data_IF_125151466059
#
_entry.id   IF_125151466059
#
_cell.length_a   1.000
_cell.length_b   1.000
_cell.length_c   1.000
_cell.angle_alpha   90.00
_cell.angle_beta   90.00
_cell.angle_gamma   90.00
#
_symmetry.space_group_name_H-M   'P 1'
#
loop_
_entity.id
_entity.type
_entity.pdbx_description
1 polymer ?
#
# COMPACT_ATOMS: atom_id res chain seq x y z
N UNK A 1 -26.66 10.74 -9.99
CA UNK A 1 -26.73 9.58 -8.95
C UNK A 1 -25.05 9.72 -8.58
N UNK A 2 -24.41 10.35 -8.07
CA UNK A 2 -23.04 10.50 -7.83
C UNK A 2 -22.75 9.35 -6.85
N UNK A 3 -20.93 9.45 -6.61
CA UNK A 3 -20.09 8.64 -5.39
C UNK A 3 -19.64 9.25 -5.17
N UNK A 4 -19.12 9.72 -3.70
CA UNK A 4 -18.29 10.57 -2.89
C UNK A 4 -17.58 9.65 -2.34
N UNK A 5 -15.83 9.49 -2.58
CA UNK A 5 -14.76 9.04 -2.06
C UNK A 5 -13.90 9.84 -1.41
N UNK A 6 -13.60 9.95 -0.19
CA UNK A 6 -12.74 10.40 0.60
C UNK A 6 -11.54 9.42 0.87
N UNK A 7 -10.22 10.46 0.36
CA UNK A 7 -9.00 9.35 0.64
C UNK A 7 -8.72 9.02 -1.07
N UNK A 8 -7.30 9.80 -1.40
CA UNK A 8 -7.06 9.07 -2.67
C UNK A 8 -5.78 8.49 -2.76
N UNK A 9 -5.67 7.70 -1.31
CA UNK A 9 -4.60 6.01 -1.35
C UNK A 9 -4.76 5.01 -2.51
N UNK A 10 -4.07 4.03 -2.16
CA UNK A 10 -4.18 3.19 -3.26
C UNK A 10 -6.04 2.83 -3.10
N UNK A 11 -6.44 2.55 -2.01
CA UNK A 11 -7.62 2.30 -2.05
C UNK A 11 -9.10 3.10 -3.15
N UNK A 12 -9.09 3.97 -2.15
CA UNK A 12 -9.62 5.43 -2.79
C UNK A 12 -9.56 5.42 -4.15
N UNK A 13 -8.35 5.34 -4.73
CA UNK A 13 -7.52 5.67 -6.03
C UNK A 13 -8.15 4.59 -6.86
N UNK A 14 -8.00 3.36 -6.74
CA UNK A 14 -8.57 1.90 -7.50
C UNK A 14 -10.09 2.56 -7.53
N UNK A 15 -10.74 2.38 -6.47
CA UNK A 15 -12.53 2.36 -6.22
C UNK A 15 -12.72 3.45 -7.50
N UNK A 16 -12.17 4.69 -7.37
CA UNK A 16 -12.62 5.88 -8.62
C UNK A 16 -12.66 5.41 -9.82
N UNK A 17 -11.36 5.03 -10.10
CA UNK A 17 -10.76 4.20 -11.47
C UNK A 17 -11.45 3.09 -11.96
N UNK A 18 -11.73 2.09 -10.90
CA UNK A 18 -12.85 1.05 -11.36
C UNK A 18 -14.27 1.33 -12.10
N UNK A 19 -14.70 2.41 -10.62
CA UNK A 19 -16.04 2.89 -11.13
C UNK A 19 -16.26 3.59 -12.68
N UNK A 20 -15.24 4.48 -13.08
CA UNK A 20 -14.93 5.20 -14.29
C UNK A 20 -15.13 4.27 -15.06
N UNK A 21 -14.33 2.95 -14.99
CA UNK A 21 -14.19 2.06 -15.99
C UNK A 21 -15.47 0.96 -16.52
N UNK A 22 -15.62 0.95 -15.71
CA UNK A 22 -16.65 -0.32 -15.62
C UNK A 22 -18.16 0.19 -16.10
N UNK A 23 -18.23 1.67 -15.90
CA UNK A 23 -19.47 2.65 -16.42
C UNK A 23 -19.13 3.49 -17.10
N UNK A 24 -17.94 3.31 -18.01
CA UNK A 24 -17.53 4.35 -18.81
C UNK A 24 -17.55 5.62 -18.78
N UNK A 25 -17.81 6.20 -17.12
CA UNK A 25 -17.85 7.43 -16.61
C UNK A 25 -19.33 8.17 -16.89
N UNK A 26 -20.32 7.34 -16.65
CA UNK A 26 -21.27 6.96 -16.81
C UNK A 26 -22.06 7.64 -15.44
N UNK A 27 -21.27 6.86 -14.40
CA UNK A 27 -21.95 7.12 -13.15
C UNK A 27 -20.56 8.32 -12.18
N UNK A 28 -21.08 9.84 -12.07
CA UNK A 28 -19.84 10.39 -11.89
C UNK A 28 -19.20 10.28 -10.20
N UNK A 29 -18.17 10.63 -9.57
CA UNK A 29 -17.46 10.66 -8.68
C UNK A 29 -16.68 11.24 -8.44
N UNK A 30 -16.72 11.65 -7.39
CA UNK A 30 -16.11 12.64 -6.66
C UNK A 30 -14.81 11.74 -5.57
N UNK A 31 -13.54 11.78 -5.99
CA UNK A 31 -12.67 11.70 -5.19
C UNK A 31 -11.51 12.85 -4.37
N UNK A 32 -12.19 13.06 -3.35
CA UNK A 32 -11.28 13.91 -2.37
C UNK A 32 -10.47 13.33 -1.56
N UNK A 33 -9.01 14.26 -1.85
CA UNK A 33 -8.05 13.50 -1.27
C UNK A 33 -7.14 15.00 -0.64
N UNK A 34 -6.70 14.69 0.34
CA UNK A 34 -6.22 15.69 1.31
C UNK A 34 -4.75 16.55 1.11
N UNK A 35 -3.93 15.77 0.62
CA UNK A 35 -2.61 15.75 0.09
C UNK A 35 -2.13 15.83 -1.10
N UNK A 36 -1.18 16.16 -1.59
CA UNK A 36 -0.78 16.07 -3.22
C UNK A 36 0.12 14.92 -2.71
N UNK A 37 -0.47 13.97 -4.25
CA UNK A 37 0.61 12.39 -4.07
C UNK A 37 2.39 12.87 -4.65
N UNK A 38 2.37 13.69 -4.80
CA UNK A 38 3.82 14.34 -5.29
C UNK A 38 4.57 14.97 -4.04
N UNK A 39 3.85 14.86 -2.95
CA UNK A 39 4.83 15.16 -1.79
C UNK A 39 5.27 14.16 -1.15
N UNK A 40 6.53 13.65 -0.85
CA UNK A 40 7.12 12.92 -0.12
C UNK A 40 6.82 12.59 1.06
N UNK A 41 5.26 13.28 1.82
CA UNK A 41 4.90 13.14 3.06
C UNK A 41 3.56 12.80 3.25
N UNK A 42 2.77 12.24 1.66
CA UNK A 42 1.69 11.59 1.73
C UNK A 42 1.62 10.29 2.04
N UNK A 43 0.79 10.56 3.18
CA UNK A 43 0.73 8.68 3.82
C UNK A 43 0.53 7.43 3.19
N UNK A 44 -0.22 7.64 2.30
CA UNK A 44 -0.19 6.21 1.55
C UNK A 44 0.54 6.23 0.01
N UNK A 45 1.34 7.06 0.08
CA UNK A 45 2.67 7.27 -1.12
C UNK A 45 3.99 7.71 -1.33
N UNK A 46 4.50 7.06 0.12
CA UNK A 46 5.82 7.03 0.60
C UNK A 46 6.60 6.18 -0.17
N UNK A 47 8.30 6.34 0.45
CA UNK A 47 8.94 5.30 -0.33
C UNK A 47 8.95 3.73 0.43
N UNK A 48 7.87 3.38 1.06
CA UNK A 48 7.59 1.93 0.91
C UNK A 48 7.18 1.04 -0.06
N UNK A 49 7.74 -0.36 -0.08
CA UNK A 49 7.20 -0.95 -1.18
C UNK A 49 6.32 -2.01 -1.04
N UNK A 50 5.25 -2.34 -1.34
CA UNK A 50 4.18 -3.49 -1.28
C UNK A 50 4.00 -4.67 -2.09
N UNK A 51 3.68 -5.56 -2.02
CA UNK A 51 3.49 -6.87 -3.12
C UNK A 51 2.33 -6.98 -3.40
N UNK A 52 1.87 -7.09 -3.88
CA UNK A 52 0.55 -7.23 -5.50
C UNK A 52 0.43 -8.65 -5.86
N UNK A 53 -0.14 -9.76 -4.83
CA UNK A 53 -0.32 -10.93 -5.32
C UNK A 53 -1.06 -10.95 -7.15
N UNK A 54 -0.11 -11.73 -7.79
CA UNK A 54 -0.66 -12.46 -8.91
C UNK A 54 -1.92 -12.38 -9.41
N UNK A 55 -3.37 -12.61 -8.44
CA UNK A 55 -4.75 -12.53 -8.90
C UNK A 55 -5.05 -10.41 -8.20
N UNK A 56 -4.37 -9.81 -7.59
CA UNK A 56 -4.71 -8.84 -7.81
C UNK A 56 -4.09 -7.61 -9.00
N UNK A 57 -2.92 -8.34 -8.98
CA UNK A 57 -2.56 -7.85 -10.51
C UNK A 57 -3.20 -7.70 -11.75
N UNK A 58 -3.93 -8.92 -11.74
CA UNK A 58 -5.23 -9.48 -12.91
C UNK A 58 -6.30 -8.24 -12.75
N UNK A 59 -6.73 -8.43 -11.73
CA UNK A 59 -8.15 -7.60 -11.34
C UNK A 59 -7.60 -6.13 -11.65
N UNK A 60 -6.50 -5.41 -11.49
CA UNK A 60 -5.91 -4.52 -11.86
C UNK A 60 -6.24 -3.97 -13.33
N UNK A 61 -5.68 -5.17 -14.36
CA UNK A 61 -5.49 -5.31 -15.37
C UNK A 61 -6.96 -4.92 -16.10
N UNK A 62 -7.86 -5.92 -15.25
CA UNK A 62 -9.41 -5.78 -15.87
C UNK A 62 -9.96 -4.37 -15.53
N UNK A 63 -9.67 -3.27 -14.75
CA UNK A 63 -10.02 -2.21 -14.77
C UNK A 63 -8.97 -1.12 -15.68
N UNK A 64 -8.29 -1.72 -16.22
CA UNK A 64 -6.86 -0.52 -16.64
C UNK A 64 -5.71 -0.12 -16.24
N UNK A 65 -5.64 -0.38 -15.43
CA UNK A 65 -4.69 -0.02 -14.45
C UNK A 65 -3.48 -0.39 -14.40
N UNK A 66 -2.90 -2.05 -14.50
CA UNK A 66 -2.04 -2.68 -14.21
C UNK A 66 -1.27 -1.93 -15.06
N UNK A 67 -1.54 -1.65 -16.31
CA UNK A 67 -0.40 -1.70 -17.46
C UNK A 67 0.64 -0.47 -17.20
N UNK A 68 -0.07 0.24 -16.32
CA UNK A 68 0.68 1.53 -15.79
C UNK A 68 1.72 1.62 -14.89
N UNK A 69 1.28 0.33 -13.75
CA UNK A 69 1.91 0.21 -12.81
C UNK A 69 2.92 -0.70 -13.21
N UNK A 70 2.71 -2.01 -13.77
CA UNK A 70 3.62 -2.98 -14.31
C UNK A 70 5.37 -2.18 -14.88
N UNK A 71 5.21 -1.04 -15.56
CA UNK A 71 6.01 -0.82 -15.88
C UNK A 71 7.58 -0.69 -15.12
N UNK A 72 7.41 -0.29 -13.70
CA UNK A 72 8.30 0.02 -12.55
C UNK A 72 8.09 -1.13 -11.37
N UNK A 73 7.24 -2.42 -11.55
CA UNK A 73 6.94 -3.38 -10.70
C UNK A 73 8.42 -4.38 -10.83
N UNK A 74 8.37 -4.67 -9.86
CA UNK A 74 9.59 -6.00 -9.60
C UNK A 74 8.59 -7.09 -9.62
N UNK A 75 9.31 -8.71 -10.33
CA UNK A 75 7.93 -9.36 -10.35
C UNK A 75 8.49 -10.49 -8.80
N UNK A 76 7.93 -11.16 -8.43
CA UNK A 76 8.21 -12.30 -7.26
C UNK A 76 8.23 -13.27 -7.90
N UNK A 77 9.80 -13.91 -8.75
CA UNK A 77 9.74 -15.59 -9.52
C UNK A 77 9.21 -16.25 -8.53
N UNK A 78 10.19 -16.40 -6.54
CA UNK A 78 10.42 -17.14 -5.64
C UNK A 78 9.56 -16.60 -4.26
N UNK A 79 9.41 -17.33 -3.45
CA UNK A 79 8.97 -17.38 -2.12
C UNK A 79 10.06 -18.04 -1.21
N UNK A 80 10.68 -17.90 -0.52
CA UNK A 80 11.57 -18.75 0.55
C UNK A 80 10.94 -18.42 1.78
N UNK A 81 10.17 -19.31 2.51
CA UNK A 81 9.32 -19.00 3.86
C UNK A 81 10.42 -20.17 5.12
N UNK A 82 10.79 -19.28 5.84
CA UNK A 82 11.95 -20.10 7.11
C UNK A 82 11.45 -19.75 8.40
N UNK A 83 11.71 -20.50 9.22
CA UNK A 83 11.83 -20.64 10.80
C UNK A 83 13.32 -20.29 11.20
N UNK A 84 13.48 -19.30 12.46
CA UNK A 84 14.69 -19.01 12.75
C UNK A 84 15.02 -19.86 14.26
N UNK A 85 16.02 -20.95 13.78
CA UNK A 85 15.89 -22.07 15.00
C UNK A 85 15.42 -23.36 13.88
N UNK A 86 14.76 -23.45 13.56
CA UNK A 86 14.39 -24.43 12.81
C UNK A 86 14.95 -24.30 11.45
N UNK A 87 15.13 -26.59 11.09
CA UNK A 87 15.84 -26.93 9.71
C UNK A 87 14.84 -26.72 8.65
N UNK A 88 13.41 -26.60 8.93
CA UNK A 88 12.47 -26.73 8.23
C UNK A 88 12.18 -25.02 7.09
N UNK A 89 12.12 -25.09 6.09
CA UNK A 89 11.72 -24.60 5.12
C UNK A 89 10.44 -24.50 3.56
N UNK A 90 10.22 -23.70 3.41
CA UNK A 90 9.19 -23.80 2.18
C UNK A 90 9.72 -23.05 1.16
N UNK A 91 9.54 -23.56 0.05
CA UNK A 91 9.85 -22.54 -1.58
C UNK A 91 8.70 -22.69 -2.52
N UNK A 92 8.34 -21.89 -2.42
CA UNK A 92 7.40 -21.55 -3.85
C UNK A 92 7.92 -21.00 -5.21
N UNK A 93 7.38 -21.23 -6.32
CA UNK A 93 8.00 -21.07 -7.51
C UNK A 93 6.82 -20.42 -7.98
N UNK A 94 6.65 -19.44 -8.99
CA UNK A 94 6.08 -19.31 -10.32
C UNK A 94 5.39 -20.90 -10.83
N UNK A 95 6.47 -20.67 -11.53
CA UNK A 95 6.45 -22.06 -12.67
C UNK A 95 5.52 -23.18 -11.77
N UNK A 96 5.81 -23.63 -10.65
CA UNK A 96 4.93 -24.75 -10.15
C UNK A 96 3.53 -24.39 -10.15
N UNK A 97 2.89 -23.30 -10.29
CA UNK A 97 1.45 -22.70 -10.17
C UNK A 97 1.01 -22.41 -11.68
N UNK A 98 2.20 -22.28 -12.94
CA UNK A 98 2.01 -22.40 -14.04
C UNK A 98 1.91 -20.50 -14.63
N UNK A 99 2.32 -19.56 -13.60
CA UNK A 99 1.97 -17.93 -13.75
C UNK A 99 3.87 -17.63 -13.77
N UNK A 100 3.66 -16.67 -14.33
CA UNK A 100 4.70 -15.93 -14.77
C UNK A 100 5.39 -14.67 -13.67
N UNK A 101 4.45 -14.90 -12.62
CA UNK A 101 5.35 -14.24 -11.31
C UNK A 101 4.29 -14.60 -10.24
N UNK A 102 4.75 -14.89 -8.79
CA UNK A 102 3.73 -15.05 -8.10
C UNK A 102 3.37 -13.62 -7.45
N UNK A 103 3.53 -12.88 -7.58
CA UNK A 103 3.12 -11.31 -7.40
C UNK A 103 4.34 -10.56 -7.61
N UNK A 104 4.14 -9.31 -7.64
CA UNK A 104 4.81 -7.84 -8.05
C UNK A 104 5.52 -7.22 -6.65
N UNK A 105 6.17 -6.13 -6.71
CA UNK A 105 6.51 -5.68 -5.74
C UNK A 105 6.26 -4.31 -6.41
N UNK A 106 5.83 -2.95 -5.91
CA UNK A 106 5.70 -2.07 -6.33
C UNK A 106 6.00 -1.05 -5.21
N UNK A 107 6.72 0.11 -5.68
CA UNK A 107 7.16 1.24 -4.63
C UNK A 107 5.70 1.92 -4.60
N UNK A 108 5.28 2.34 -3.34
CA UNK A 108 4.27 3.45 -3.64
C UNK A 108 3.89 4.55 -3.63
N UNK A 109 5.34 5.51 -3.58
CA UNK A 109 5.28 6.64 -4.53
C UNK A 109 5.26 6.66 -6.00
N UNK A 110 6.13 5.92 -6.35
CA UNK A 110 5.96 5.75 -7.78
C UNK A 110 3.99 5.29 -8.41
N UNK A 111 3.58 4.25 -7.73
CA UNK A 111 2.19 4.12 -7.73
C UNK A 111 1.08 5.38 -7.91
N UNK A 112 1.15 6.04 -6.66
CA UNK A 112 0.86 7.86 -6.03
C UNK A 112 0.72 8.34 -7.44
N UNK A 113 1.43 8.63 -8.10
CA UNK A 113 1.91 9.35 -9.12
C UNK A 113 1.65 9.04 -10.22
N UNK A 114 1.40 7.70 -10.30
CA UNK A 114 0.80 7.25 -11.89
C UNK A 114 -0.96 6.69 -11.51
N UNK A 115 -1.23 6.30 -10.12
CA UNK A 115 -2.74 6.38 -9.80
C UNK A 115 -3.55 7.73 -10.01
N UNK A 116 -2.78 9.32 -9.62
CA UNK A 116 -3.20 10.41 -9.92
C UNK A 116 -3.29 11.06 -11.55
N UNK A 117 -1.90 10.43 -12.35
CA UNK A 117 -2.27 10.43 -13.24
C UNK A 117 -3.36 10.15 -14.27
N UNK A 118 -3.82 8.93 -13.87
CA UNK A 118 -4.70 7.94 -14.75
C UNK A 118 -5.62 8.84 -13.72
N UNK A 119 -6.26 9.42 -12.82
CA UNK A 119 -7.85 10.08 -12.23
C UNK A 119 -7.81 11.47 -13.02
N UNK A 120 -6.76 12.40 -13.12
CA UNK A 120 -7.01 13.67 -13.96
C UNK A 120 -7.34 12.96 -15.57
N UNK A 121 -7.20 11.75 -16.25
CA UNK A 121 -7.53 11.41 -17.27
C UNK A 121 -9.30 10.83 -17.30
N UNK A 122 -9.50 10.50 -16.41
CA UNK A 122 -10.15 9.15 -16.19
C UNK A 122 -11.83 10.04 -16.24
N UNK A 123 -12.62 9.30 -17.45
CA UNK A 123 -14.19 9.89 -17.27
C UNK A 123 -14.93 9.86 -16.04
N UNK A 124 -15.90 10.85 -16.31
CA UNK A 124 -16.59 11.21 -14.95
C UNK A 124 -16.01 11.14 -13.40
N UNK A 125 -15.08 11.31 -13.62
CA UNK A 125 -14.39 11.30 -12.20
C UNK A 125 -13.80 12.55 -11.72
N UNK A 126 -14.14 13.90 -10.88
CA UNK A 126 -13.75 14.64 -10.38
C UNK A 126 -12.59 15.01 -9.45
N UNK A 127 -11.49 15.09 -9.48
CA UNK A 127 -10.38 14.99 -8.14
C UNK A 127 -10.45 16.53 -7.84
N UNK A 128 -10.75 16.22 -6.57
CA UNK A 128 -10.40 17.74 -5.15
C UNK A 128 -9.23 17.11 -4.56
N UNK A 129 -8.32 18.04 -5.42
CA UNK A 129 -6.72 18.08 -4.23
C UNK A 129 -6.11 18.99 -4.59
N UNK A 130 -5.35 19.61 -3.60
CA UNK A 130 -5.70 18.72 -2.14
C UNK A 130 -6.71 19.43 -1.87
N UNK A 131 -8.12 18.40 -0.75
CA UNK A 131 -8.71 19.30 -0.29
C UNK A 131 -9.59 18.44 0.64
N UNK A 132 -9.99 19.23 2.34
CA UNK A 132 -10.22 18.23 3.07
C UNK A 132 -11.81 18.36 3.57
N UNK A 133 -11.83 17.17 3.75
CA UNK A 133 -13.82 17.05 4.26
C UNK A 133 -13.68 17.78 6.13
N UNK A 134 -14.44 19.13 5.70
CA UNK A 134 -14.94 19.43 7.60
C UNK A 134 -16.10 19.14 7.98
N UNK A 135 -16.70 18.93 7.12
CA UNK A 135 -18.36 18.31 7.83
C UNK A 135 -18.95 17.46 6.66
N UNK A 136 -20.10 16.40 7.72
CA UNK A 136 -20.46 15.53 6.79
C UNK A 136 -22.01 15.72 7.13
N UNK A 137 -22.90 15.71 5.93
CA UNK A 137 -24.63 15.59 6.47
C UNK A 137 -24.95 14.16 5.88
N UNK A 138 -25.93 13.22 6.19
CA UNK A 138 -26.31 12.45 5.52
C UNK A 138 -28.20 12.41 5.98
N UNK A 139 -28.83 12.35 4.99
CA UNK A 139 -30.44 11.37 4.99
C UNK A 139 -30.36 10.30 4.30
N UNK A 140 -31.57 9.77 4.26
CA UNK A 140 -31.84 8.47 3.89
C UNK A 140 -31.70 8.38 2.19
N UNK A 141 -31.82 9.59 1.83
CA UNK A 141 -31.69 9.62 -0.30
C UNK A 141 -30.35 10.59 -0.09
N UNK A 142 -29.28 11.06 0.40
CA UNK A 142 -28.08 12.04 0.21
C UNK A 142 -27.53 11.66 0.98
N UNK A 143 -26.08 12.15 0.56
CA UNK A 143 -24.90 12.60 1.51
C UNK A 143 -24.19 13.85 1.24
N UNK A 144 -23.82 14.81 1.97
CA UNK A 144 -23.00 15.90 1.51
C UNK A 144 -21.55 16.16 2.38
N UNK A 145 -20.85 16.85 1.45
CA UNK A 145 -19.61 16.88 2.27
C UNK A 145 -19.55 18.43 2.06
N UNK A 146 -18.79 18.77 2.84
CA UNK A 146 -18.51 20.26 3.28
C UNK A 146 -16.75 20.19 2.73
N UNK A 147 -16.49 20.84 2.10
CA UNK A 147 -15.13 20.61 1.95
C UNK A 147 -14.17 21.98 3.07
N UNK A 148 -13.48 22.20 3.58
CA UNK A 148 -12.45 23.10 4.10
C UNK A 148 -12.72 24.38 2.93
N UNK A 149 -13.11 25.62 3.36
CA UNK A 149 -13.40 26.76 2.38
C UNK A 149 -14.68 26.73 2.02
N UNK A 150 -15.78 25.62 2.35
CA UNK A 150 -17.09 26.18 2.52
C UNK A 150 -17.47 25.60 0.69
N UNK A 151 -17.20 25.08 0.10
CA UNK A 151 -17.44 24.15 -0.99
C UNK A 151 -18.39 22.87 -0.86
N UNK A 152 -19.58 22.82 -0.86
CA UNK A 152 -20.18 21.65 -0.61
C UNK A 152 -20.78 20.39 -2.00
N UNK A 153 -20.33 19.41 -1.70
CA UNK A 153 -20.46 18.17 -2.63
C UNK A 153 -21.76 17.19 -2.52
N UNK A 154 -22.51 17.10 -3.01
CA UNK A 154 -23.28 16.16 -2.79
C UNK A 154 -23.85 15.00 -3.98
N UNK A 155 -24.00 13.51 -3.01
CA UNK A 155 -24.21 12.39 -3.68
C UNK A 155 -24.87 12.12 -3.20
N UNK A 156 -25.08 10.56 -3.65
CA UNK A 156 -26.09 9.79 -3.14
C UNK A 156 -25.22 7.90 -2.20
N UNK A 157 -24.02 7.87 -2.47
CA UNK A 157 -23.09 7.26 -1.76
C UNK A 157 -21.58 7.91 -1.04
N UNK A 158 -21.41 7.44 -0.21
CA UNK A 158 -20.09 7.80 0.55
C UNK A 158 -19.24 6.88 1.23
N UNK A 159 -18.26 6.82 0.66
CA UNK A 159 -17.00 6.32 0.92
C UNK A 159 -15.53 6.17 1.69
N UNK A 160 -15.83 5.82 2.98
CA UNK A 160 -14.39 6.36 3.66
C UNK A 160 -13.38 5.33 3.11
N UNK A 161 -12.43 6.13 2.70
CA UNK A 161 -11.30 5.23 1.81
C UNK A 161 -9.96 6.28 3.01
N UNK A 162 -10.33 6.63 3.76
CA UNK A 162 -9.24 7.94 4.08
C UNK A 162 -7.87 7.14 4.90
N UNK A 163 -7.73 5.65 4.94
CA UNK A 163 -7.52 4.96 5.92
C UNK A 163 -7.61 4.35 6.92
N UNK A 164 -6.73 3.69 7.77
CA UNK A 164 -6.88 2.83 9.21
C UNK A 164 -7.38 3.92 10.66
N UNK A 165 -6.89 5.05 10.15
CA UNK A 165 -7.85 6.07 11.47
C UNK A 165 -9.00 6.96 11.05
N UNK A 166 -9.50 6.58 10.00
CA UNK A 166 -10.59 7.35 9.41
C UNK A 166 -11.43 8.58 10.45
N UNK A 167 -11.21 9.40 9.82
CA UNK A 167 -11.80 10.83 10.70
C UNK A 167 -13.42 10.30 10.20
N UNK A 168 -13.03 10.57 8.82
CA UNK A 168 -14.87 10.38 8.18
C UNK A 168 -16.00 9.04 8.75
N UNK A 169 -14.93 8.13 9.16
CA UNK A 169 -15.80 7.12 9.50
C UNK A 169 -15.83 6.85 11.27
N UNK A 170 -15.41 8.16 12.06
CA UNK A 170 -15.83 8.05 13.64
C UNK A 170 -16.67 9.09 13.32
N UNK A 171 -16.70 10.07 12.38
CA UNK A 171 -17.94 11.24 11.98
C UNK A 171 -19.38 10.81 11.68
N UNK A 172 -19.06 9.23 11.19
CA UNK A 172 -20.41 8.77 10.55
C UNK A 172 -21.00 7.60 11.67
N UNK A 173 -20.50 7.73 12.82
CA UNK A 173 -20.42 6.88 13.95
C UNK A 173 -20.16 5.58 13.89
N UNK A 174 -19.39 5.16 13.15
CA UNK A 174 -18.46 4.16 12.90
C UNK A 174 -17.62 3.86 14.37
N UNK A 175 -17.51 3.12 15.01
CA UNK A 175 -16.57 2.99 16.26
C UNK A 175 -15.48 1.61 15.44
N UNK A 176 -14.26 2.27 15.72
CA UNK A 176 -13.36 0.84 16.00
C UNK A 176 -13.22 -0.08 17.02
N UNK A 177 -12.83 -1.12 16.75
CA UNK A 177 -11.79 -2.09 18.12
C UNK A 177 -10.92 -2.42 17.40
N UNK A 178 -9.82 -1.85 18.31
CA UNK A 178 -8.61 -2.03 18.57
C UNK A 178 -8.04 -2.85 18.96
N UNK A 179 -7.01 -3.92 18.95
CA UNK A 179 -5.63 -4.71 19.51
C UNK A 179 -4.69 -4.52 19.06
N UNK A 180 -4.23 -4.11 19.85
CA UNK A 180 -2.36 -4.02 20.07
C UNK A 180 -2.31 -5.44 19.77
N UNK A 181 -1.23 -5.18 19.29
CA UNK A 181 0.09 -6.64 18.72
C UNK A 181 1.46 -6.42 19.71
N UNK A 182 1.32 -5.36 20.52
CA UNK A 182 2.93 -5.13 20.91
C UNK A 182 4.02 -5.05 20.38
N UNK A 183 3.89 -5.00 19.29
CA UNK A 183 4.96 -4.93 18.08
C UNK A 183 5.10 -3.69 17.47
N UNK A 184 6.79 -3.25 16.84
CA UNK A 184 6.52 -2.43 15.91
C UNK A 184 7.19 -3.40 14.85
N UNK A 185 6.79 -2.65 13.46
CA UNK A 185 7.82 -2.79 12.06
C UNK A 185 8.32 -1.90 12.16
N UNK A 186 10.02 -1.98 11.38
CA UNK A 186 10.59 -1.04 10.80
C UNK A 186 10.96 -1.23 10.02
N UNK A 187 10.81 -0.43 8.45
CA UNK A 187 10.76 -0.43 7.29
C UNK A 187 11.99 0.25 6.57
N UNK A 188 12.74 -0.56 5.81
CA UNK A 188 13.48 0.04 4.83
C UNK A 188 13.81 -0.31 4.03
N UNK A 189 14.89 0.29 2.70
CA UNK A 189 14.63 -0.34 1.66
C UNK A 189 16.50 -0.68 1.88
N UNK A 190 16.92 -2.07 1.49
CA UNK A 190 18.57 -2.37 1.84
C UNK A 190 18.91 -2.44 0.43
N UNK A 191 20.12 -2.39 0.46
CA UNK A 191 21.06 -2.99 -0.82
C UNK A 191 21.73 -4.15 -0.55
N UNK A 192 21.74 -5.28 -1.27
CA UNK A 192 22.22 -6.68 -0.80
C UNK A 192 23.54 -6.79 -1.76
N UNK A 193 24.75 -7.94 -1.31
CA UNK A 193 25.73 -7.71 -1.74
C UNK A 193 25.71 -8.86 -2.61
N UNK A 194 24.64 -9.83 -2.87
CA UNK A 194 24.41 -11.07 -3.75
C UNK A 194 22.63 -10.40 -4.60
N UNK A 195 22.79 -10.68 -5.81
CA UNK A 195 21.12 -10.63 -6.44
C UNK A 195 20.02 -11.24 -6.23
N UNK A 196 18.97 -11.00 -5.84
CA UNK A 196 17.90 -11.51 -5.07
C UNK A 196 16.88 -12.02 -6.14
N UNK A 197 17.53 -11.78 -7.28
CA UNK A 197 16.83 -13.19 -8.60
C UNK A 197 15.32 -13.03 -8.66
N UNK A 198 14.45 -11.99 -8.30
CA UNK A 198 13.29 -12.17 -8.15
C UNK A 198 12.77 -13.14 -7.03
N UNK A 199 13.49 -13.05 -6.24
CA UNK A 199 13.19 -13.65 -4.66
C UNK A 199 12.72 -12.89 -3.61
N UNK A 200 11.34 -13.07 -3.11
CA UNK A 200 11.33 -13.04 -2.20
C UNK A 200 11.54 -13.85 -0.39
N UNK A 201 11.69 -12.84 0.55
CA UNK A 201 12.20 -14.13 1.89
C UNK A 201 11.40 -13.34 2.89
N UNK A 202 10.31 -14.47 3.45
CA UNK A 202 9.72 -14.41 4.94
C UNK A 202 10.71 -15.52 5.78
N UNK A 203 11.12 -14.72 6.88
CA UNK A 203 11.64 -15.74 8.11
C UNK A 203 10.97 -15.23 9.59
N UNK A 204 10.21 -15.98 10.04
CA UNK A 204 9.69 -16.17 11.16
C UNK A 204 11.17 -16.06 12.41
N UNK A 205 10.87 -15.09 13.07
CA UNK A 205 11.53 -15.19 14.29
C UNK A 205 11.01 -15.10 15.48
N UNK A 206 11.47 -14.98 16.72
CA UNK A 206 11.32 -15.44 18.25
C UNK A 206 10.29 -13.68 18.63
N UNK A 207 10.53 -12.59 17.76
CA UNK A 207 10.41 -11.26 17.70
C UNK A 207 9.44 -11.57 16.83
N UNK A 208 9.21 -11.96 15.83
CA UNK A 208 8.25 -11.89 14.90
C UNK A 208 8.44 -11.79 13.09
N UNK A 209 8.08 -11.40 12.42
CA UNK A 209 8.44 -11.51 11.25
C UNK A 209 9.29 -10.74 10.20
N UNK A 210 10.22 -11.16 9.62
CA UNK A 210 11.20 -10.63 8.80
C UNK A 210 11.01 -11.01 7.27
N UNK A 211 10.38 -10.06 6.61
CA UNK A 211 10.13 -10.09 5.23
C UNK A 211 11.30 -9.34 4.34
N UNK A 212 11.64 -9.54 3.42
CA UNK A 212 12.44 -9.11 2.36
C UNK A 212 11.80 -9.64 0.82
N UNK A 213 11.40 -8.64 0.49
CA UNK A 213 10.78 -7.94 -0.66
C UNK A 213 11.84 -7.52 -1.74
N UNK A 214 12.07 -8.31 -3.01
CA UNK A 214 12.92 -8.02 -3.78
C UNK A 214 12.35 -6.68 -4.84
N UNK A 215 13.39 -5.35 -5.07
CA UNK A 215 13.24 -4.14 -6.09
C UNK A 215 13.82 -3.84 -6.64
N UNK A 216 13.78 -2.91 -7.69
CA UNK A 216 14.72 -2.57 -8.81
C UNK A 216 15.97 -2.14 -8.24
N UNK A 217 16.86 -2.06 -9.50
CA UNK A 217 18.32 -2.14 -8.93
C UNK A 217 18.84 -2.62 -7.74
N UNK A 218 18.59 -4.11 -7.83
CA UNK A 218 19.55 -4.34 -6.72
C UNK A 218 19.19 -4.45 -5.57
N UNK A 219 17.85 -3.89 -5.11
CA UNK A 219 17.68 -3.39 -3.58
C UNK A 219 16.10 -4.76 -3.08
N UNK A 220 16.00 -4.50 -1.98
CA UNK A 220 15.03 -5.11 -1.13
C UNK A 220 14.24 -4.32 -0.06
N UNK A 221 13.05 -4.16 -0.32
CA UNK A 221 12.21 -4.13 0.89
C UNK A 221 12.33 -4.13 1.72
N UNK A 222 12.57 -4.08 3.25
CA UNK A 222 12.47 -5.12 4.34
C UNK A 222 11.32 -4.25 5.26
N UNK A 223 10.61 -5.61 6.26
CA UNK A 223 9.54 -5.70 7.15
C UNK A 223 10.18 -6.00 7.86
N UNK A 224 10.64 -5.78 8.70
CA UNK A 224 10.93 -6.71 10.35
C UNK A 224 10.25 -5.93 11.85
N UNK A 225 10.15 -7.11 12.44
CA UNK A 225 9.30 -6.97 13.62
C UNK A 225 9.94 -7.04 14.30
N UNK A 226 9.52 -6.36 15.69
CA UNK A 226 10.38 -6.12 17.17
C UNK A 226 9.58 -6.41 18.32
N UNK A 227 9.30 -6.79 19.43
CA UNK A 227 8.55 -6.28 20.67
C UNK A 227 8.59 -4.94 20.47
N UNK A 228 7.42 -4.36 21.11
CA UNK A 228 7.26 -2.88 21.56
C UNK A 228 7.59 -2.43 22.68
N UNK A 229 8.48 -3.18 23.21
CA UNK A 229 9.68 -2.91 24.61
C UNK A 229 10.94 -3.06 23.65
N UNK A 230 11.45 -2.85 22.52
CA UNK A 230 12.63 -2.66 22.03
C UNK A 230 12.40 -1.54 20.81
N UNK A 231 11.34 -1.01 20.84
CA UNK A 231 11.53 0.58 20.28
C UNK A 231 13.05 1.62 20.31
N UNK A 232 13.11 1.89 21.57
CA UNK A 232 14.42 2.97 21.48
C UNK A 232 15.41 2.68 21.47
N UNK A 233 15.76 1.29 21.85
CA UNK A 233 16.69 0.45 21.75
C UNK A 233 17.09 0.59 20.25
N UNK A 234 15.80 -0.05 19.39
CA UNK A 234 16.15 0.11 17.56
C UNK A 234 16.46 1.35 17.12
N UNK A 235 15.47 2.18 17.41
CA UNK A 235 15.78 3.34 17.38
C UNK A 235 17.13 4.02 17.19
N UNK A 236 17.79 3.71 18.07
CA UNK A 236 19.32 4.60 18.71
C UNK A 236 20.64 3.16 18.23
N UNK A 237 19.85 2.60 16.94
CA UNK A 237 21.09 1.99 16.15
C UNK A 237 22.14 2.91 15.32
N UNK A 238 22.91 2.41 14.98
CA UNK A 238 23.71 3.28 13.92
C UNK A 238 23.49 2.48 12.47
N UNK A 239 23.57 2.67 11.33
CA UNK A 239 23.49 2.11 10.32
C UNK A 239 24.51 0.66 10.04
N UNK A 240 25.64 0.72 10.94
CA UNK A 240 26.51 0.25 10.93
C UNK A 240 25.46 -1.12 11.81
N UNK A 241 25.33 -1.01 12.89
CA UNK A 241 24.82 -1.47 13.85
C UNK A 241 23.24 -2.56 13.49
N UNK A 242 22.43 -1.17 12.72
CA UNK A 242 21.40 -1.95 12.24
C UNK A 242 21.77 -2.92 10.81
N UNK A 243 22.90 -2.54 10.38
CA UNK A 243 23.11 -3.92 9.09
C UNK A 243 23.39 -5.66 9.91
N UNK A 244 24.31 -5.21 10.88
CA UNK A 244 25.05 -6.04 12.10
C UNK A 244 23.47 -7.16 12.30
N UNK A 245 22.75 -6.49 13.08
CA UNK A 245 21.78 -7.11 13.63
C UNK A 245 20.48 -7.93 12.57
N UNK A 246 20.16 -6.97 11.17
CA UNK A 246 19.57 -7.47 10.43
C UNK A 246 20.36 -8.45 9.07
N UNK A 247 21.45 -8.89 9.76
CA UNK A 247 22.36 -9.79 8.83
C UNK A 247 22.41 -11.11 9.97
N UNK A 248 22.46 -11.16 10.95
CA UNK A 248 22.04 -12.35 12.63
C UNK A 248 21.24 -12.56 12.21
N UNK A 249 19.56 -11.93 12.25
CA UNK A 249 18.55 -12.11 11.84
C UNK A 249 17.71 -12.93 10.82
N UNK A 250 19.11 -12.38 9.82
CA UNK A 250 17.96 -12.79 8.38
C UNK A 250 18.98 -13.81 8.00
N UNK A 251 20.14 -13.58 8.52
CA UNK A 251 21.55 -14.64 7.57
C UNK A 251 21.71 -14.41 6.39
N UNK A 252 22.77 -15.30 5.88
CA UNK A 252 23.78 -15.27 4.71
C UNK A 252 23.21 -15.37 3.19
N UNK A 253 21.75 -14.93 2.97
CA UNK A 253 21.36 -15.53 2.00
C UNK A 253 21.52 -14.45 0.62
N UNK A 254 21.73 -13.32 1.19
CA UNK A 254 21.82 -12.32 0.31
C UNK A 254 22.95 -11.46 0.12
N UNK A 255 24.31 -11.88 0.83
CA UNK A 255 25.32 -11.73 1.13
C UNK A 255 25.81 -10.91 2.53
#
# INVERSE_FOLDING_TARGET
MSVLIVGGGMTGATLALAISRLTGGALPVHLIEAQDPHSSRHPGFDDRAIALAAGTCQQLARIGIWQRLAERATPIQRVHVSDRGHAGFVNLAAADYGLSALGQVVELHDVGQRLFGLLREAPGVTLHCPAKVEAVSRSQESVSLTLEGGEIINGKLLVAADGSRSALGARCGISWQQQPYEQIAIIANVSTALPHEGRAFERFTEHGPLAMLPMSQERCSLVWCHPQSRRDEVQSWSDERFCQELQQAFGWRLG
#
